data_IF_416692527747
#
_entry.id   IF_416692527747
#
_cell.length_a   1.000
_cell.length_b   1.000
_cell.length_c   1.000
_cell.angle_alpha   90.00
_cell.angle_beta   90.00
_cell.angle_gamma   90.00
#
_symmetry.space_group_name_H-M   'P 1'
#
loop_
_entity.id
_entity.type
_entity.pdbx_description
1 polymer ?
#
# COMPACT_ATOMS: atom_id res chain seq x y z
N UNK A 1 -12.65 3.35 7.63
CA UNK A 1 -12.00 3.31 5.79
C UNK A 1 -10.69 2.88 6.03
N UNK A 2 -10.64 1.79 5.08
CA UNK A 2 -9.52 1.38 4.52
C UNK A 2 -8.42 2.44 4.24
N UNK A 3 -7.07 3.18 4.57
CA UNK A 3 -6.69 4.00 3.43
C UNK A 3 -5.20 3.43 3.00
N UNK A 4 -4.48 4.67 2.05
CA UNK A 4 -3.62 3.46 1.22
C UNK A 4 -2.73 2.78 2.12
N UNK A 5 -2.05 4.26 3.05
CA UNK A 5 -1.27 4.07 4.36
C UNK A 5 -1.58 2.67 4.97
N UNK A 6 -2.92 2.09 5.08
CA UNK A 6 -3.16 0.68 6.33
C UNK A 6 -2.33 -0.07 5.22
N UNK A 7 -3.00 -0.28 3.54
CA UNK A 7 -2.13 -1.69 2.76
C UNK A 7 -0.99 -1.31 2.81
N UNK A 8 -0.21 -0.27 2.31
CA UNK A 8 1.01 -0.30 2.53
C UNK A 8 1.68 -0.81 3.74
N UNK A 9 1.43 -0.71 4.88
CA UNK A 9 1.85 -1.33 5.96
C UNK A 9 1.35 -2.54 6.37
N UNK A 10 0.13 -3.46 6.07
CA UNK A 10 0.06 -4.70 5.20
C UNK A 10 0.96 -5.39 4.90
N UNK A 11 1.14 -4.64 3.78
CA UNK A 11 1.96 -5.63 2.39
C UNK A 11 3.22 -5.65 3.08
N UNK A 12 4.26 -4.45 3.43
CA UNK A 12 5.34 -4.57 4.08
C UNK A 12 5.61 -5.54 5.54
N UNK A 13 4.73 -5.87 5.99
CA UNK A 13 4.51 -6.87 7.44
C UNK A 13 4.57 -8.08 6.79
N UNK A 14 3.85 -8.51 5.30
CA UNK A 14 3.68 -9.77 5.22
C UNK A 14 5.14 -10.19 3.89
N UNK A 15 5.15 -8.68 3.63
CA UNK A 15 6.64 -8.90 2.72
C UNK A 15 7.81 -9.65 3.48
N UNK A 16 7.93 -9.22 4.78
CA UNK A 16 8.74 -8.98 5.62
C UNK A 16 9.10 -10.48 6.25
N UNK A 17 7.56 -10.57 6.79
CA UNK A 17 7.29 -11.78 7.56
C UNK A 17 7.90 -11.26 9.13
N UNK A 18 8.27 -10.18 9.53
CA UNK A 18 8.53 -9.34 11.09
C UNK A 18 8.24 -8.16 11.11
N UNK A 19 8.04 -8.00 12.09
CA UNK A 19 7.48 -6.41 12.34
C UNK A 19 8.88 -5.54 12.53
N UNK A 20 9.46 -6.08 13.09
CA UNK A 20 11.04 -5.18 13.20
C UNK A 20 11.61 -4.48 12.40
N UNK A 21 11.65 -5.68 11.13
CA UNK A 21 12.13 -5.59 10.12
C UNK A 21 11.30 -4.46 8.97
N UNK A 22 9.80 -5.13 9.03
CA UNK A 22 8.91 -4.37 7.96
C UNK A 22 8.85 -2.74 8.75
N UNK A 23 9.05 -2.36 10.25
CA UNK A 23 9.35 -1.11 10.69
C UNK A 23 10.30 -0.28 10.49
N UNK A 24 11.34 -0.96 10.37
CA UNK A 24 12.51 -0.40 9.66
C UNK A 24 12.53 0.23 8.13
N UNK A 25 12.06 -0.82 7.20
CA UNK A 25 11.57 -0.57 6.19
C UNK A 25 11.16 0.66 5.79
N UNK A 26 9.96 0.92 6.73
CA UNK A 26 9.19 2.22 6.74
C UNK A 26 9.71 3.15 7.55
N UNK A 27 10.89 3.39 7.72
CA UNK A 27 11.09 4.59 8.83
C UNK A 27 10.45 4.54 10.34
N UNK A 28 9.92 3.71 10.28
CA UNK A 28 8.85 3.56 11.99
C UNK A 28 9.76 2.62 13.10
N UNK A 29 9.16 3.07 14.08
CA UNK A 29 9.58 2.45 15.27
C UNK A 29 8.15 1.38 15.59
N UNK A 30 8.85 -0.20 16.16
CA UNK A 30 7.98 -1.46 15.78
C UNK A 30 6.95 -0.89 16.50
N UNK A 31 7.34 -0.31 17.60
CA UNK A 31 6.25 0.02 18.50
C UNK A 31 4.39 0.60 17.67
N UNK A 32 5.39 1.71 17.35
CA UNK A 32 4.48 2.54 16.01
C UNK A 32 3.61 1.69 14.97
N UNK A 33 4.47 1.11 14.57
CA UNK A 33 3.94 -0.36 13.65
C UNK A 33 2.81 -1.14 14.04
N UNK A 34 3.11 -1.58 15.70
CA UNK A 34 2.42 -2.51 15.84
C UNK A 34 1.32 -1.78 16.47
N UNK A 35 1.33 -0.27 16.65
CA UNK A 35 -0.24 0.26 17.13
C UNK A 35 -0.83 0.41 16.09
N UNK A 36 -0.38 0.63 14.88
CA UNK A 36 -1.32 0.94 13.48
C UNK A 36 -2.18 -0.36 13.21
N UNK A 37 -1.46 -1.65 13.07
CA UNK A 37 -1.55 -2.52 12.41
C UNK A 37 -2.91 -2.91 13.65
N UNK A 38 -2.43 -2.80 14.75
CA UNK A 38 -3.81 -2.94 16.04
C UNK A 38 -5.06 -2.22 15.72
N UNK A 39 -4.66 -1.27 15.76
CA UNK A 39 -5.77 -0.07 15.43
C UNK A 39 -6.40 -0.40 13.77
N UNK A 40 -5.67 -1.35 12.83
CA UNK A 40 -6.50 -1.73 11.51
C UNK A 40 -7.16 -2.60 11.41
N UNK A 41 -6.75 -3.97 12.27
CA UNK A 41 -7.17 -4.84 13.14
C UNK A 41 -8.66 -4.68 13.92
N UNK A 42 -8.42 -4.17 14.99
CA UNK A 42 -9.69 -3.32 15.59
C UNK A 42 -10.93 -2.78 14.68
N UNK A 43 -10.50 -1.65 14.09
CA UNK A 43 -11.39 -1.50 13.17
C UNK A 43 -12.08 -2.42 11.95
N UNK A 44 -11.94 -3.23 11.81
CA UNK A 44 -12.09 -4.22 10.62
C UNK A 44 -12.69 -5.62 11.78
N UNK A 45 -12.21 -5.28 13.27
CA UNK A 45 -13.27 -6.86 13.70
C UNK A 45 -12.57 -7.83 13.36
N UNK A 46 -11.45 -8.02 12.66
CA UNK A 46 -10.80 -9.25 12.12
C UNK A 46 -9.20 -9.49 12.15
N UNK A 47 -8.39 -10.04 13.25
CA UNK A 47 -6.58 -10.14 12.88
C UNK A 47 -6.37 -10.56 11.27
N UNK A 48 -5.30 -10.02 10.95
CA UNK A 48 -4.90 -10.12 9.47
C UNK A 48 -3.49 -10.52 9.84
N UNK A 49 -3.06 -10.74 11.25
CA UNK A 49 -2.04 -11.63 11.26
C UNK A 49 -1.57 -12.27 13.01
N UNK A 50 -1.14 -13.73 12.60
CA UNK A 50 -0.72 -14.50 13.62
C UNK A 50 0.48 -13.91 14.26
N UNK A 51 1.14 -13.96 15.21
CA UNK A 51 2.43 -13.84 15.85
C UNK A 51 2.96 -15.46 16.52
N UNK A 52 4.04 -15.87 15.28
CA UNK A 52 4.25 -17.21 15.70
C UNK A 52 5.92 -16.99 16.50
N UNK A 53 6.35 -16.37 17.35
CA UNK A 53 7.51 -16.54 17.90
C UNK A 53 8.35 -15.04 17.21
N UNK A 54 8.94 -14.53 16.58
CA UNK A 54 9.00 -13.78 15.73
C UNK A 54 8.51 -13.01 14.42
N UNK A 55 7.97 -14.14 13.71
CA UNK A 55 7.30 -14.73 12.57
C UNK A 55 6.24 -14.01 12.19
N UNK A 56 5.68 -13.09 11.73
CA UNK A 56 4.55 -12.18 11.53
C UNK A 56 3.74 -13.32 10.67
N UNK A 57 2.62 -13.66 10.80
CA UNK A 57 2.07 -15.07 9.33
C UNK A 57 0.72 -14.45 9.33
N UNK A 58 0.07 -14.43 7.63
CA UNK A 58 -1.19 -13.99 7.67
C UNK A 58 -2.02 -15.13 7.63
N UNK A 59 -3.69 -14.47 8.44
CA UNK A 59 -4.56 -15.19 8.61
C UNK A 59 -4.96 -15.23 7.29
N UNK A 60 -6.26 -15.96 7.29
CA UNK A 60 -6.59 -16.48 6.04
C UNK A 60 -7.13 -14.61 5.59
N UNK A 61 -7.90 -14.19 6.43
CA UNK A 61 -8.44 -12.17 6.31
C UNK A 61 -7.05 -11.76 6.07
N UNK A 62 -6.18 -11.82 6.12
CA UNK A 62 -4.78 -11.13 6.31
C UNK A 62 -4.20 -11.76 4.46
N UNK A 63 -4.56 -12.77 4.31
CA UNK A 63 -3.94 -13.39 3.31
C UNK A 63 -5.68 -12.84 1.63
N UNK A 64 -6.69 -12.47 1.80
CA UNK A 64 -7.34 -11.70 1.00
C UNK A 64 -6.88 -10.42 1.21
N UNK A 65 -6.81 -9.87 2.66
CA UNK A 65 -6.64 -8.17 2.49
C UNK A 65 -5.36 -8.19 1.41
N UNK A 66 -4.15 -8.84 1.61
CA UNK A 66 -2.91 -8.84 0.57
C UNK A 66 -3.41 -8.56 -0.82
N UNK A 67 -3.99 -9.94 -0.75
CA UNK A 67 -4.35 -9.74 -2.21
C UNK A 67 -5.48 -8.70 -3.18
N UNK A 68 -6.60 -8.30 -2.17
CA UNK A 68 -7.06 -7.31 -2.60
C UNK A 68 -5.75 -5.75 -2.46
N UNK A 69 -5.30 -5.29 -1.57
CA UNK A 69 -4.52 -4.40 -1.68
C UNK A 69 -3.93 -4.66 -2.72
N UNK A 70 -2.73 -5.46 -3.10
CA UNK A 70 -2.31 -5.52 -4.05
C UNK A 70 -2.79 -5.35 -5.57
N UNK A 71 -4.00 -5.28 -5.58
CA UNK A 71 -5.06 -5.34 -6.74
C UNK A 71 -5.10 -3.91 -6.88
N UNK A 72 -5.55 -2.91 -5.69
CA UNK A 72 -6.25 -1.64 -5.53
C UNK A 72 -4.22 -0.78 -6.03
N UNK A 73 -3.38 -1.35 -5.27
CA UNK A 73 -2.58 -0.45 -5.37
C UNK A 73 -1.59 -0.45 -7.14
N UNK A 74 -1.96 -1.85 -7.64
CA UNK A 74 -1.70 -1.82 -8.81
C UNK A 74 -2.45 -0.92 -10.42
N UNK A 75 -3.54 -0.37 -9.29
CA UNK A 75 -4.67 0.15 -9.98
C UNK A 75 -4.08 1.82 -9.92
N UNK A 76 -3.86 1.77 -8.60
CA UNK A 76 -3.20 3.29 -8.52
C UNK A 76 -1.75 3.67 -9.47
N UNK A 77 -1.18 2.99 -9.34
CA UNK A 77 0.23 3.19 -10.19
C UNK A 77 -0.12 3.15 -11.71
N UNK A 78 -1.22 2.28 -12.18
CA UNK A 78 -1.60 2.52 -13.95
C UNK A 78 -2.74 3.91 -13.91
N UNK A 79 -3.70 3.85 -12.65
CA UNK A 79 -4.10 5.35 -12.92
C UNK A 79 -2.97 6.60 -12.77
N UNK A 80 -2.07 6.36 -12.25
CA UNK A 80 -0.97 7.63 -12.27
C UNK A 80 -0.38 7.67 -13.50
N UNK A 81 0.33 6.99 -13.73
CA UNK A 81 1.09 6.46 -15.53
C UNK A 81 -0.16 7.13 -16.94
N UNK A 82 -1.55 6.51 -16.75
CA UNK A 82 -2.52 6.98 -17.49
C UNK A 82 -2.38 8.98 -17.41
N UNK A 83 -2.46 9.21 -16.18
CA UNK A 83 -2.48 10.60 -16.03
C UNK A 83 -1.41 11.58 -16.35
N UNK A 84 -0.16 10.85 -16.38
CA UNK A 84 1.39 11.26 -16.63
C UNK A 84 1.19 11.33 -18.15
N UNK A 85 1.09 10.54 -18.69
CA UNK A 85 0.77 9.97 -20.21
C UNK A 85 0.07 10.61 -20.83
N UNK A 86 -1.21 11.23 -20.37
CA UNK A 86 -2.51 12.41 -20.95
C UNK A 86 -2.04 13.59 -20.61
N UNK A 87 -1.22 13.82 -19.68
CA UNK A 87 -1.07 15.00 -19.14
C UNK A 87 0.70 15.64 -20.14
N UNK A 88 1.61 14.92 -20.55
CA UNK A 88 2.28 14.89 -21.51
C UNK A 88 2.22 15.17 -23.09
N UNK A 89 0.67 14.08 -23.72
CA UNK A 89 0.17 14.07 -24.69
C UNK A 89 -0.78 16.15 -24.98
N UNK A 90 -1.18 16.63 -23.66
CA UNK A 90 -2.56 17.48 -23.78
C UNK A 90 -1.16 18.53 -23.75
N UNK A 91 0.08 18.86 -23.16
CA UNK A 91 1.16 19.91 -23.62
C UNK A 91 1.51 19.28 -25.01
N UNK A 92 2.30 18.46 -25.08
CA UNK A 92 2.30 18.61 -26.76
C UNK A 92 1.50 19.07 -27.59
N UNK A 93 0.23 18.28 -28.20
CA UNK A 93 -0.58 19.32 -28.84
C UNK A 93 -1.06 21.30 -28.39
N UNK A 94 -0.79 21.44 -27.42
CA UNK A 94 -0.90 23.08 -27.01
C UNK A 94 0.42 23.61 -27.44
N UNK A 95 1.73 22.62 -27.76
CA UNK A 95 2.50 23.53 -28.07
C UNK A 95 2.78 23.19 -29.44
N UNK A 96 2.29 21.98 -29.96
CA UNK A 96 2.16 22.07 -31.87
C UNK A 96 1.20 23.36 -32.40
N UNK A 97 -0.02 23.13 -31.26
CA UNK A 97 -1.04 23.92 -31.58
C UNK A 97 -0.35 25.68 -31.78
N UNK A 98 0.08 25.87 -30.99
CA UNK A 98 0.94 26.94 -30.88
C UNK A 98 2.14 28.08 -31.82
N UNK A 99 2.74 26.24 -32.16
CA UNK A 99 3.76 26.40 -33.45
C UNK A 99 3.34 26.50 -34.55
N UNK A 100 1.90 26.16 -35.09
CA UNK A 100 1.30 25.98 -36.55
C UNK A 100 0.58 27.85 -36.67
N UNK A 101 0.43 28.46 -35.71
CA UNK A 101 -0.15 29.61 -35.73
C UNK A 101 1.23 30.44 -36.19
#
# INVERSE_FOLDING_TARGET
MITEKDMQYVLTIANYGNLTKAANALFLSQPALSIQLKRLESSLGIQLFERKGRKMVLTYAGEEFVKSAREITMKCFELEDRMIDIGKNVAIKLKIGYMVR
#
